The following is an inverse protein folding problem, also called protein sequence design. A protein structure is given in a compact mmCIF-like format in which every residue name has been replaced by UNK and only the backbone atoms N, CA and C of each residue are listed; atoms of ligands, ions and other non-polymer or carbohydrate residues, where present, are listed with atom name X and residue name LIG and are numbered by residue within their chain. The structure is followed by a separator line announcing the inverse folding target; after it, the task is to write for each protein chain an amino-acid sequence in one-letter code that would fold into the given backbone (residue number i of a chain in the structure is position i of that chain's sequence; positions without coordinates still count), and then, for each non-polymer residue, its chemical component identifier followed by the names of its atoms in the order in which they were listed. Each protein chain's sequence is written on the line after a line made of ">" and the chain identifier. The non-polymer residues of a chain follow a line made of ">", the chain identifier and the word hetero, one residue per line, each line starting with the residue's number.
data_IF_966547741767
#
_entry.id   IF_966547741767
#
_cell.length_a   1.000
_cell.length_b   1.000
_cell.length_c   1.000
_cell.angle_alpha   90.00
_cell.angle_beta   90.00
_cell.angle_gamma   90.00
#
_symmetry.space_group_name_H-M   'P 1'
#
loop_
_entity.id
_entity.type
_entity.pdbx_description
1 polymer ?
#
# COMPACT_ATOMS: atom_id res chain seq x y z
N UNK A 1 24.78 -25.53 -29.30
CA UNK A 1 23.69 -25.57 -28.38
C UNK A 1 23.67 -24.93 -27.65
N UNK A 2 23.32 -23.55 -26.88
CA UNK A 2 23.16 -23.27 -25.54
C UNK A 2 22.08 -22.03 -25.93
N UNK A 3 20.65 -22.38 -25.74
CA UNK A 3 19.60 -21.38 -25.78
C UNK A 3 19.41 -21.50 -24.45
N UNK A 4 19.62 -19.99 -24.42
CA UNK A 4 19.27 -19.43 -22.76
C UNK A 4 18.50 -18.18 -23.73
N UNK A 5 16.97 -18.75 -23.02
CA UNK A 5 16.02 -17.97 -23.03
C UNK A 5 16.00 -17.49 -21.97
N UNK A 6 16.46 -17.08 -21.05
CA UNK A 6 16.74 -15.93 -19.68
C UNK A 6 16.00 -14.68 -20.15
N UNK A 7 14.85 -14.35 -20.40
CA UNK A 7 14.20 -12.95 -20.45
C UNK A 7 14.29 -12.08 -19.49
N UNK A 8 15.40 -11.36 -19.19
CA UNK A 8 15.79 -10.52 -18.66
C UNK A 8 15.96 -9.19 -19.29
N UNK A 9 14.94 -8.96 -19.96
CA UNK A 9 14.19 -7.63 -20.29
C UNK A 9 13.48 -6.74 -19.52
N UNK A 10 14.37 -6.74 -18.52
CA UNK A 10 13.78 -6.02 -16.96
C UNK A 10 13.97 -4.67 -17.69
N UNK A 11 13.96 -3.93 -18.69
CA UNK A 11 13.72 -2.22 -19.25
C UNK A 11 13.42 -1.41 -18.24
N UNK A 12 14.04 -1.37 -17.25
CA UNK A 12 13.91 -0.31 -16.01
C UNK A 12 13.93 0.59 -17.01
N UNK A 13 13.65 1.50 -18.00
CA UNK A 13 13.13 2.87 -18.10
C UNK A 13 13.96 3.93 -17.05
N UNK A 14 14.82 4.33 -17.06
CA UNK A 14 15.11 4.76 -16.64
C UNK A 14 14.51 6.74 -16.20
N UNK A 15 13.21 6.80 -16.00
CA UNK A 15 12.48 8.09 -15.85
C UNK A 15 13.05 8.90 -15.62
N UNK A 16 13.62 10.00 -15.64
CA UNK A 16 14.20 11.26 -14.52
C UNK A 16 12.75 11.78 -14.43
N UNK A 17 12.27 11.71 -13.49
CA UNK A 17 10.74 12.63 -13.01
C UNK A 17 11.25 13.49 -12.80
N UNK A 18 10.60 14.83 -13.55
CA UNK A 18 10.70 16.28 -13.31
C UNK A 18 10.72 16.67 -12.15
N UNK A 19 11.07 17.96 -11.35
CA UNK A 19 11.07 18.03 -10.35
C UNK A 19 9.71 18.29 -9.57
N UNK A 20 8.75 19.02 -10.42
CA UNK A 20 6.97 18.72 -10.20
C UNK A 20 6.62 17.61 -9.75
N UNK A 21 6.74 16.14 -10.71
CA UNK A 21 6.26 15.09 -10.41
C UNK A 21 6.99 14.44 -8.56
N UNK A 22 8.34 14.90 -8.80
CA UNK A 22 8.60 14.39 -7.51
C UNK A 22 8.24 15.07 -6.28
N UNK A 23 7.50 16.23 -6.59
CA UNK A 23 7.48 17.30 -5.93
C UNK A 23 5.63 16.96 -5.02
N UNK A 24 4.94 16.58 -6.56
CA UNK A 24 3.46 15.79 -6.08
C UNK A 24 3.78 14.93 -5.76
N UNK A 25 4.62 13.66 -5.86
CA UNK A 25 4.55 12.18 -5.92
C UNK A 25 5.16 12.31 -3.95
N UNK A 26 5.85 13.43 -3.39
CA UNK A 26 6.49 13.61 -2.05
C UNK A 26 4.92 13.86 -0.98
N UNK A 27 3.55 14.87 -1.51
CA UNK A 27 3.02 15.44 -1.09
C UNK A 27 1.85 14.55 -0.75
N UNK A 28 2.23 13.63 -2.14
CA UNK A 28 1.03 12.54 -2.09
C UNK A 28 1.08 11.42 -0.92
N UNK A 29 2.46 11.01 -0.88
CA UNK A 29 2.99 9.69 0.03
C UNK A 29 2.66 10.66 1.59
N UNK A 30 2.96 11.93 1.97
CA UNK A 30 2.51 12.93 3.31
C UNK A 30 1.01 12.27 3.52
N UNK A 31 -0.07 12.91 2.32
CA UNK A 31 -1.12 12.76 2.52
C UNK A 31 -1.76 11.22 2.92
N UNK A 32 -1.09 10.53 1.93
CA UNK A 32 -1.20 9.17 2.17
C UNK A 32 -1.24 8.44 4.07
N UNK A 33 0.27 9.20 4.15
CA UNK A 33 0.60 8.89 5.66
C UNK A 33 -0.44 9.63 6.42
N UNK A 34 -0.60 10.36 6.62
CA UNK A 34 -1.39 11.43 7.31
C UNK A 34 -2.90 10.14 7.17
N UNK A 35 -3.40 10.06 5.96
CA UNK A 35 -4.77 9.43 6.29
C UNK A 35 -4.71 7.91 6.82
N UNK A 36 -3.58 7.15 6.82
CA UNK A 36 -3.57 5.96 7.43
C UNK A 36 -3.33 6.71 9.04
N UNK A 37 -2.62 7.25 9.32
CA UNK A 37 -2.79 7.84 10.79
C UNK A 37 -3.98 8.12 11.43
N UNK A 38 -4.95 8.75 10.43
CA UNK A 38 -6.01 9.02 10.63
C UNK A 38 -6.86 7.54 10.99
N UNK A 39 -6.48 6.62 10.68
CA UNK A 39 -7.58 5.35 10.87
C UNK A 39 -7.55 4.60 12.40
N UNK A 40 -8.55 4.61 12.80
CA UNK A 40 -8.40 3.25 14.24
C UNK A 40 -7.00 2.37 13.88
N UNK A 41 -6.11 2.52 14.83
CA UNK A 41 -4.91 1.81 15.05
C UNK A 41 -4.93 -0.12 14.29
N UNK A 42 -5.56 -0.26 14.94
CA UNK A 42 -6.43 -1.80 13.95
C UNK A 42 -6.40 -1.92 12.52
N UNK A 43 -6.71 -1.21 11.93
CA UNK A 43 -6.91 -0.85 10.67
C UNK A 43 -5.85 -0.50 9.99
N UNK A 44 -5.38 0.62 10.62
CA UNK A 44 -4.11 1.53 10.24
C UNK A 44 -2.84 0.15 9.91
N UNK A 45 -2.53 -0.48 11.04
CA UNK A 45 -1.58 -1.54 11.42
C UNK A 45 -1.64 -3.20 10.24
N UNK A 46 -2.92 -2.96 10.20
CA UNK A 46 -3.23 -3.87 8.97
C UNK A 46 -3.41 -3.41 7.49
N UNK A 47 -3.31 -2.46 7.11
CA UNK A 47 -2.65 -1.87 5.87
C UNK A 47 -1.75 -2.08 5.54
N UNK A 48 -0.81 -1.15 6.75
CA UNK A 48 0.52 -1.15 6.81
C UNK A 48 1.04 -2.98 6.30
N UNK A 49 1.09 -3.51 6.94
CA UNK A 49 1.47 -5.12 7.50
C UNK A 49 1.01 -5.95 5.74
N UNK A 50 0.03 -5.47 5.43
CA UNK A 50 -0.16 -5.33 3.56
C UNK A 50 0.21 -4.56 2.43
N UNK A 51 0.60 -3.92 2.69
CA UNK A 51 0.72 -3.14 1.48
C UNK A 51 2.26 -2.43 1.48
N UNK A 52 2.70 -2.21 2.64
CA UNK A 52 4.22 -1.84 2.93
C UNK A 52 4.86 -2.94 3.46
N UNK A 53 4.80 -3.92 3.96
CA UNK A 53 5.34 -4.79 4.42
C UNK A 53 4.95 -6.14 3.44
N UNK A 54 4.01 -6.08 2.64
CA UNK A 54 3.85 -7.49 1.65
C UNK A 54 3.13 -8.78 2.58
N UNK A 55 2.76 -8.56 3.83
CA UNK A 55 2.02 -9.42 4.35
C UNK A 55 0.41 -10.51 4.06
N UNK A 56 0.26 -10.90 3.57
CA UNK A 56 -0.65 -12.22 3.44
C UNK A 56 -2.00 -11.41 4.56
N UNK A 57 -2.89 -11.53 3.88
CA UNK A 57 -4.24 -11.51 5.12
C UNK A 57 -4.41 -12.08 5.85
N UNK A 58 -3.77 -13.74 5.27
CA UNK A 58 -4.20 -14.65 6.17
C UNK A 58 -2.93 -14.97 7.11
N UNK A 59 -1.77 -14.15 6.77
CA UNK A 59 -0.70 -14.01 8.15
C UNK A 59 -0.86 -13.48 9.14
N UNK A 60 -1.47 -12.23 8.07
CA UNK A 60 -2.35 -10.93 9.51
C UNK A 60 -3.06 -11.48 10.22
N UNK A 61 -3.99 -12.40 9.75
CA UNK A 61 -5.10 -13.23 10.58
C UNK A 61 -4.71 -14.03 11.39
N UNK A 62 -3.81 -14.58 11.14
CA UNK A 62 -2.65 -15.70 12.68
C UNK A 62 -2.20 -14.81 13.53
N UNK A 63 -1.32 -13.68 13.29
CA UNK A 63 -1.05 -12.82 13.86
C UNK A 63 -1.57 -12.19 14.79
N UNK A 64 -2.98 -12.09 14.42
CA UNK A 64 -3.87 -11.53 15.38
C UNK A 64 -4.84 -12.06 16.30
N UNK A 65 -4.96 -13.33 15.40
CA UNK A 65 -5.91 -14.47 16.67
C UNK A 65 -7.01 -14.22 16.25
N UNK A 66 -7.35 -13.71 14.70
CA UNK A 66 -8.86 -14.00 14.25
C UNK A 66 -8.96 -14.59 12.81
N UNK A 67 -10.53 -14.77 12.72
CA UNK A 67 -10.46 -14.77 11.14
C UNK A 67 -10.38 -14.06 10.17
N UNK A 68 -9.67 -14.77 9.04
CA UNK A 68 -9.62 -13.92 7.43
C UNK A 68 -10.40 -12.79 7.73
N UNK A 69 -11.78 -13.14 7.36
CA UNK A 69 -12.69 -12.29 6.88
C UNK A 69 -12.85 -10.82 8.12
N UNK A 70 -12.58 -11.47 9.19
CA UNK A 70 -12.40 -10.08 9.97
C UNK A 70 -11.05 -8.59 9.51
N UNK A 71 -9.89 -9.37 9.25
CA UNK A 71 -9.47 -8.72 8.55
C UNK A 71 -9.42 -8.20 6.88
N UNK A 72 -9.66 -8.60 6.45
CA UNK A 72 -10.45 -8.21 5.13
C UNK A 72 -11.42 -7.17 5.03
N UNK A 73 -12.54 -7.41 5.99
CA UNK A 73 -13.23 -6.15 6.15
C UNK A 73 -12.72 -4.81 7.08
N UNK A 74 -11.94 -5.17 7.82
CA UNK A 74 -11.34 -4.34 8.60
C UNK A 74 -10.18 -3.60 7.59
N UNK A 75 -9.71 -4.13 6.38
CA UNK A 75 -8.82 -3.70 5.23
C UNK A 75 -9.84 -2.72 4.86
N UNK A 76 -10.99 -3.46 4.00
CA UNK A 76 -11.38 -2.49 3.46
C UNK A 76 -12.07 -1.77 3.46
N UNK A 77 -12.64 -1.21 5.00
CA UNK A 77 -12.91 -0.01 5.75
C UNK A 77 -11.68 0.85 5.81
N UNK A 78 -10.78 0.25 6.50
CA UNK A 78 -9.56 1.46 6.56
C UNK A 78 -9.38 1.45 5.32
N UNK A 79 -9.39 1.06 3.92
CA UNK A 79 -9.15 1.77 2.72
C UNK A 79 -10.19 2.63 2.00
N UNK A 80 -11.49 2.66 2.58
CA UNK A 80 -12.62 3.42 2.33
C UNK A 80 -12.59 4.81 3.18
N UNK A 81 -11.88 4.71 4.37
CA UNK A 81 -11.91 6.17 5.10
C UNK A 81 -10.54 6.68 4.59
N UNK A 82 -9.49 5.98 4.31
CA UNK A 82 -8.81 6.41 3.74
C UNK A 82 -8.74 7.62 2.14
N UNK A 83 -9.78 6.86 1.59
CA UNK A 83 -10.51 7.51 0.32
C UNK A 83 -11.21 8.63 0.82
N UNK A 84 -12.20 8.76 1.75
CA UNK A 84 -12.88 9.66 2.32
C UNK A 84 -11.92 10.93 2.19
N UNK A 85 -10.60 10.51 3.85
CA UNK A 85 -9.58 11.66 4.07
C UNK A 85 -9.58 12.53 2.96
N UNK A 86 -8.86 11.86 1.55
CA UNK A 86 -8.07 12.20 0.67
C UNK A 86 -9.14 13.36 0.13
N UNK A 87 -10.22 12.75 -0.50
CA UNK A 87 -11.37 13.26 -0.87
C UNK A 87 -11.69 14.81 0.09
N UNK A 88 -11.25 14.62 1.01
CA UNK A 88 -11.38 16.05 1.62
C UNK A 88 -10.37 17.07 1.99
N UNK A 89 -9.54 17.14 1.49
CA UNK A 89 -8.15 16.93 1.11
C UNK A 89 -8.12 18.09 -0.50
N UNK A 90 -9.59 17.56 -1.37
CA UNK A 90 -9.30 17.98 -2.71
C UNK A 90 -10.29 18.16 -2.72
#
# INVERSE_FOLDING_TARGET
>A
SLDKNDGIEHDILFVSFSPCEIYERKVTYEQIHAAIASLPDKQAKRIYAHYFLGMSKAAIARADGVGKAAVCESIRRGLKGIEKFIKNIF
#
